data_IF_757457860340
#
_entry.id   IF_757457860340
#
_cell.length_a   1.000
_cell.length_b   1.000
_cell.length_c   1.000
_cell.angle_alpha   90.00
_cell.angle_beta   90.00
_cell.angle_gamma   90.00
#
_symmetry.space_group_name_H-M   'P 1'
#
loop_
_entity.id
_entity.type
_entity.pdbx_description
1 polymer ?
#
# COMPACT_ATOMS: atom_id res chain seq x y z
N UNK A 1 29.49 -1.07 -68.55
CA UNK A 1 29.00 -0.25 -69.18
C UNK A 1 28.75 -0.51 -67.35
N UNK A 2 29.87 0.09 -66.29
CA UNK A 2 30.13 1.76 -66.02
C UNK A 2 28.89 2.37 -65.83
N UNK A 3 28.79 2.74 -64.45
CA UNK A 3 28.81 3.90 -63.61
C UNK A 3 28.74 3.66 -61.89
N UNK A 4 29.88 4.28 -61.67
CA UNK A 4 29.73 4.72 -60.12
C UNK A 4 29.04 6.10 -60.01
N UNK A 5 28.58 6.10 -58.45
CA UNK A 5 28.48 7.16 -58.20
C UNK A 5 27.01 7.10 -57.14
N UNK A 6 27.16 7.50 -55.49
CA UNK A 6 27.81 8.64 -55.03
C UNK A 6 27.63 8.71 -53.42
N UNK A 7 28.61 8.32 -52.65
CA UNK A 7 28.69 9.12 -50.86
C UNK A 7 27.24 10.50 -50.50
N UNK A 8 26.72 10.29 -49.72
CA UNK A 8 26.64 11.37 -48.66
C UNK A 8 26.30 10.66 -47.47
N UNK A 9 27.40 10.69 -46.62
CA UNK A 9 27.50 10.89 -45.46
C UNK A 9 27.44 12.27 -45.02
N UNK A 10 25.92 12.38 -43.97
CA UNK A 10 25.71 13.86 -43.51
C UNK A 10 25.80 13.36 -41.72
N UNK A 11 27.30 13.99 -41.34
CA UNK A 11 27.40 13.84 -40.25
C UNK A 11 26.41 14.79 -39.19
N UNK A 12 25.66 14.11 -38.55
CA UNK A 12 24.89 15.16 -37.11
C UNK A 12 25.77 15.77 -36.22
N UNK A 13 26.27 16.85 -36.09
CA UNK A 13 27.01 17.30 -35.15
C UNK A 13 25.98 18.06 -33.89
N UNK A 14 25.88 17.50 -33.13
CA UNK A 14 24.89 17.93 -32.07
C UNK A 14 26.11 18.89 -31.09
N UNK A 15 25.71 19.78 -31.07
CA UNK A 15 26.47 21.17 -30.39
C UNK A 15 25.62 20.99 -29.09
N UNK A 16 26.71 20.52 -27.95
CA UNK A 16 26.53 20.94 -26.71
C UNK A 16 26.37 22.10 -25.82
N UNK A 17 25.24 22.96 -26.32
CA UNK A 17 25.91 24.59 -25.39
C UNK A 17 25.17 24.03 -23.60
N UNK A 18 26.66 24.36 -23.25
CA UNK A 18 26.12 24.62 -21.72
C UNK A 18 25.82 25.48 -21.05
N UNK A 19 24.45 25.53 -19.97
CA UNK A 19 23.24 26.43 -19.92
C UNK A 19 23.95 26.61 -18.25
N UNK A 20 24.32 27.53 -17.68
CA UNK A 20 24.87 28.60 -16.75
C UNK A 20 24.03 27.70 -15.42
N UNK A 21 24.64 27.22 -14.13
CA UNK A 21 23.73 27.31 -12.98
C UNK A 21 23.22 28.18 -12.60
N UNK A 22 22.29 28.57 -12.16
CA UNK A 22 21.34 29.62 -10.92
C UNK A 22 20.93 28.66 -10.19
N UNK A 23 21.36 29.14 -8.42
CA UNK A 23 20.85 28.85 -7.79
C UNK A 23 19.30 28.97 -7.24
N UNK A 24 18.40 29.18 -7.81
CA UNK A 24 17.20 28.86 -7.73
C UNK A 24 16.77 28.08 -6.00
N UNK A 25 16.74 29.20 -5.27
CA UNK A 25 16.26 29.10 -4.09
C UNK A 25 14.57 28.74 -4.21
N UNK A 26 13.83 27.95 -4.35
CA UNK A 26 12.76 27.75 -3.83
C UNK A 26 11.86 27.83 -2.95
N UNK A 27 11.47 28.45 -2.31
CA UNK A 27 10.32 28.92 -1.01
C UNK A 27 9.18 27.68 -1.33
N UNK A 28 9.41 26.36 -0.09
CA UNK A 28 8.43 25.49 -0.22
C UNK A 28 7.03 26.19 0.34
N UNK A 29 6.46 26.24 -0.23
CA UNK A 29 4.98 26.50 0.10
C UNK A 29 4.28 24.98 0.24
N UNK A 30 4.13 24.68 1.43
CA UNK A 30 3.34 23.16 2.13
C UNK A 30 2.11 24.01 1.49
N UNK A 31 1.83 22.95 0.44
CA UNK A 31 0.71 22.69 0.16
C UNK A 31 0.29 21.19 0.99
N UNK A 32 -0.92 21.90 1.73
CA UNK A 32 -1.49 21.02 2.36
C UNK A 32 -2.23 19.61 1.34
N UNK A 33 -2.04 18.09 1.71
CA UNK A 33 -2.65 17.27 1.11
C UNK A 33 -4.22 17.63 1.62
N UNK A 34 -5.14 17.68 0.37
CA UNK A 34 -6.48 17.14 0.56
C UNK A 34 -6.71 16.24 1.35
N UNK A 35 -6.97 15.97 2.35
CA UNK A 35 -7.71 14.56 2.87
C UNK A 35 -9.44 14.89 2.45
N UNK A 36 -9.44 13.85 1.40
CA UNK A 36 -10.84 13.37 1.21
C UNK A 36 -11.33 12.89 2.50
N UNK A 37 -11.52 13.85 3.53
CA UNK A 37 -12.44 13.22 4.67
C UNK A 37 -14.12 12.96 4.26
N UNK A 38 -14.48 11.55 4.41
CA UNK A 38 -16.09 11.74 3.72
C UNK A 38 -16.56 11.27 5.44
N UNK A 39 -17.25 12.04 5.38
CA UNK A 39 -17.94 12.07 6.97
C UNK A 39 -19.20 12.91 6.55
N UNK A 40 -20.55 12.63 7.18
CA UNK A 40 -22.03 12.46 6.31
C UNK A 40 -22.58 14.09 6.79
N UNK A 41 -23.11 14.66 6.10
CA UNK A 41 -24.48 15.18 6.18
C UNK A 41 -24.93 16.61 7.35
N UNK A 42 -24.70 17.70 7.34
CA UNK A 42 -25.13 18.70 7.56
C UNK A 42 -26.08 19.55 6.58
N UNK A 43 -27.63 20.00 7.09
CA UNK A 43 -28.45 20.09 6.22
C UNK A 43 -28.22 22.35 5.89
N UNK A 44 -28.81 22.60 4.83
CA UNK A 44 -29.18 23.86 4.34
C UNK A 44 -29.54 25.17 4.77
N UNK A 45 -28.66 25.88 4.41
CA UNK A 45 -29.47 27.47 4.91
C UNK A 45 -29.46 28.06 3.29
N UNK A 46 -30.75 28.49 3.34
CA UNK A 46 -30.91 29.72 2.03
C UNK A 46 -31.12 30.44 1.70
N UNK A 47 -30.44 31.44 0.58
CA UNK A 47 -31.27 32.58 0.06
C UNK A 47 -31.56 32.89 -1.49
N UNK A 48 -32.48 33.04 -1.80
CA UNK A 48 -33.36 33.86 -3.06
C UNK A 48 -32.61 35.23 -3.08
N UNK A 49 -32.31 35.87 -4.12
CA UNK A 49 -33.38 36.04 -5.39
C UNK A 49 -33.53 36.24 -6.88
N UNK A 50 -34.42 35.82 -7.77
CA UNK A 50 -34.64 36.18 -8.82
C UNK A 50 -34.82 37.50 -9.13
N UNK A 51 -34.96 38.20 -10.68
CA UNK A 51 -35.85 37.36 -11.24
C UNK A 51 -34.90 37.68 -13.34
N UNK A 52 -36.19 36.31 -13.94
CA UNK A 52 -36.50 37.48 -15.50
C UNK A 52 -36.02 36.06 -16.51
N UNK A 53 -37.00 35.54 -16.93
CA UNK A 53 -37.17 35.68 -18.36
C UNK A 53 -37.93 34.07 -19.29
N UNK A 54 -39.54 34.49 -19.56
CA UNK A 54 -40.01 33.57 -20.49
C UNK A 54 -39.81 33.99 -21.54
N UNK A 55 -41.23 33.53 -22.61
CA UNK A 55 -41.39 32.32 -22.83
C UNK A 55 -41.05 31.17 -23.92
N UNK A 56 -41.10 29.46 -24.06
CA UNK A 56 -41.71 29.34 -25.24
C UNK A 56 -42.27 28.02 -24.82
N UNK A 57 -43.55 27.71 -25.79
CA UNK A 57 -44.57 26.92 -25.30
C UNK A 57 -44.61 25.76 -26.25
N UNK A 58 -45.19 24.43 -26.26
CA UNK A 58 -45.78 23.34 -27.15
C UNK A 58 -45.36 21.75 -26.64
N UNK A 59 -46.60 20.79 -26.66
CA UNK A 59 -47.05 20.77 -25.56
C UNK A 59 -47.21 18.85 -25.74
N UNK A 60 -47.43 18.72 -24.31
CA UNK A 60 -49.00 17.20 -24.16
C UNK A 60 -48.23 15.60 -24.23
N UNK A 61 -48.02 15.28 -23.32
CA UNK A 61 -48.94 13.82 -22.55
C UNK A 61 -48.75 13.45 -21.20
N UNK A 62 -49.88 13.55 -20.45
CA UNK A 62 -50.51 12.90 -19.27
C UNK A 62 -51.38 12.55 -19.57
N UNK A 63 -52.22 11.52 -18.82
CA UNK A 63 -52.43 10.82 -17.08
C UNK A 63 -51.67 9.65 -16.83
N UNK A 64 -51.56 9.09 -15.74
CA UNK A 64 -52.31 8.58 -14.65
C UNK A 64 -51.56 8.42 -13.46
N UNK A 65 -51.53 9.42 -12.40
CA UNK A 65 -52.47 8.60 -11.32
C UNK A 65 -52.62 7.38 -10.16
N UNK A 66 -51.29 7.29 -9.52
CA UNK A 66 -51.98 7.36 -7.88
C UNK A 66 -50.59 7.08 -6.68
N UNK A 67 -51.03 8.33 -6.03
CA UNK A 67 -50.37 8.65 -4.71
C UNK A 67 -51.55 7.83 -4.01
N UNK A 68 -50.71 7.12 -2.46
CA UNK A 68 -50.85 7.23 -1.47
C UNK A 68 -49.93 7.32 -0.60
N UNK A 69 -49.20 8.29 0.15
CA UNK A 69 -48.96 8.10 1.55
C UNK A 69 -49.49 7.93 3.01
N UNK A 70 -49.20 8.06 4.28
CA UNK A 70 -47.97 8.09 4.88
C UNK A 70 -47.74 7.48 5.90
N UNK A 71 -46.15 7.31 6.49
CA UNK A 71 -46.21 8.08 7.35
C UNK A 71 -44.69 8.03 8.20
N UNK A 72 -43.93 9.20 8.77
CA UNK A 72 -42.41 8.61 9.53
C UNK A 72 -43.00 9.19 11.10
N UNK A 73 -43.02 8.27 12.10
CA UNK A 73 -43.11 8.41 13.19
C UNK A 73 -41.43 8.98 13.77
N UNK A 74 -41.49 10.39 14.47
CA UNK A 74 -40.37 10.99 15.05
C UNK A 74 -41.13 10.92 15.93
N UNK A 75 -39.78 10.19 16.94
CA UNK A 75 -40.44 10.26 18.55
C UNK A 75 -39.35 11.29 19.19
N UNK A 76 -39.24 12.12 20.02
CA UNK A 76 -38.99 13.22 20.57
C UNK A 76 -37.79 12.50 21.54
N UNK A 77 -37.33 12.47 22.03
CA UNK A 77 -35.98 12.57 22.59
C UNK A 77 -35.25 13.97 23.33
N UNK A 78 -35.87 14.42 24.52
CA UNK A 78 -34.89 15.66 24.79
C UNK A 78 -34.00 15.69 25.82
N UNK A 79 -32.37 16.20 25.56
CA UNK A 79 -32.39 16.72 27.34
C UNK A 79 -31.79 15.85 28.58
N UNK A 80 -30.75 15.70 28.79
CA UNK A 80 -30.41 15.86 30.03
C UNK A 80 -28.58 15.89 29.85
N UNK A 81 -28.21 16.98 30.39
CA UNK A 81 -26.76 17.42 30.54
C UNK A 81 -26.95 17.07 32.30
N UNK A 82 -25.84 16.38 32.92
CA UNK A 82 -25.13 16.67 33.65
C UNK A 82 -24.03 16.20 33.98
N UNK A 83 -22.94 17.50 34.01
CA UNK A 83 -21.59 17.68 34.86
C UNK A 83 -22.00 17.08 36.07
N UNK A 84 -21.56 16.05 37.22
CA UNK A 84 -20.18 16.73 37.49
C UNK A 84 -18.95 15.65 37.98
N UNK A 85 -17.66 16.31 38.50
CA UNK A 85 -16.58 16.11 39.71
C UNK A 85 -15.73 14.73 38.70
N UNK A 86 -14.60 15.46 38.97
CA UNK A 86 -13.15 15.08 39.72
C UNK A 86 -13.74 14.14 40.55
N UNK A 87 -12.79 12.35 40.83
CA UNK A 87 -12.26 12.03 41.17
C UNK A 87 -11.18 11.52 40.86
N UNK A 88 -9.89 11.83 42.40
CA UNK A 88 -8.79 11.12 41.78
C UNK A 88 -8.29 9.43 41.85
N UNK A 89 -7.38 9.42 41.03
CA UNK A 89 -6.78 7.44 41.04
C UNK A 89 -6.20 7.45 42.15
N UNK A 90 -6.70 6.31 43.03
CA UNK A 90 -6.17 5.49 43.81
C UNK A 90 -4.74 4.87 43.68
N UNK A 91 -4.02 5.38 44.00
CA UNK A 91 -2.84 3.90 43.83
C UNK A 91 -3.17 2.75 44.73
N UNK A 92 -2.56 1.36 44.47
CA UNK A 92 -2.09 0.15 44.60
C UNK A 92 -2.92 -1.21 44.31
N UNK A 93 -2.17 -1.74 43.48
CA UNK A 93 -2.23 -2.88 42.96
C UNK A 93 -0.83 -3.38 42.82
N UNK A 94 -0.46 -4.03 43.96
CA UNK A 94 0.80 -4.99 44.14
C UNK A 94 0.55 -5.98 42.68
N UNK A 95 2.30 -6.33 42.61
CA UNK A 95 2.51 -7.22 41.44
C UNK A 95 3.23 -8.25 41.96
N UNK A 96 2.64 -9.45 41.27
CA UNK A 96 3.25 -10.75 41.70
C UNK A 96 4.77 -10.80 41.50
N UNK A 97 5.93 -10.93 42.89
CA UNK A 97 7.03 -11.64 42.35
C UNK A 97 6.55 -13.06 41.47
N UNK A 98 6.99 -13.13 40.12
CA UNK A 98 7.11 -14.52 39.98
C UNK A 98 8.31 -15.01 40.38
N UNK A 99 8.34 -15.76 40.64
CA UNK A 99 9.76 -16.60 40.73
C UNK A 99 10.53 -17.71 39.72
N UNK A 100 11.32 -17.00 39.07
CA UNK A 100 11.70 -17.73 37.58
C UNK A 100 12.62 -19.20 38.39
N UNK A 101 12.24 -20.47 38.12
CA UNK A 101 12.57 -21.27 38.24
C UNK A 101 14.56 -21.18 37.66
N UNK A 102 15.75 -21.81 38.50
CA UNK A 102 16.78 -21.88 37.85
C UNK A 102 16.83 -22.91 36.36
N UNK A 103 17.51 -22.82 35.77
CA UNK A 103 17.80 -23.56 33.97
C UNK A 103 18.41 -25.02 34.49
N UNK A 104 17.94 -26.06 34.41
CA UNK A 104 18.22 -27.29 34.58
C UNK A 104 19.21 -27.76 33.57
N UNK A 105 20.33 -28.20 33.88
CA UNK A 105 21.51 -28.97 33.28
C UNK A 105 21.69 -28.89 32.19
N UNK A 106 22.62 -28.92 31.26
CA UNK A 106 23.20 -29.09 29.96
C UNK A 106 23.81 -30.26 29.78
N UNK A 107 23.89 -31.60 29.43
CA UNK A 107 24.00 -32.75 28.93
C UNK A 107 25.49 -32.36 28.84
N UNK A 108 26.87 -33.41 28.98
CA UNK A 108 28.15 -33.62 28.57
C UNK A 108 27.87 -34.55 27.78
N UNK A 109 28.33 -34.41 26.61
CA UNK A 109 28.27 -35.50 25.08
C UNK A 109 29.63 -35.72 24.54
N UNK A 110 30.39 -35.52 24.75
CA UNK A 110 31.35 -35.77 23.97
C UNK A 110 31.69 -37.25 23.54
N UNK A 111 32.19 -37.20 21.72
CA UNK A 111 32.55 -37.77 20.79
C UNK A 111 33.25 -37.81 20.01
N UNK A 112 34.45 -38.38 20.50
CA UNK A 112 35.81 -38.16 19.01
C UNK A 112 34.99 -39.28 17.70
N UNK A 113 34.62 -38.28 16.56
CA UNK A 113 34.64 -38.65 15.02
C UNK A 113 35.74 -38.87 14.69
N UNK A 114 36.19 -40.08 14.11
CA UNK A 114 37.32 -40.50 13.31
C UNK A 114 37.27 -40.10 11.95
N UNK A 115 37.78 -39.27 12.13
CA UNK A 115 37.83 -38.52 10.24
C UNK A 115 38.62 -39.61 9.29
N UNK A 116 37.96 -40.27 8.34
CA UNK A 116 38.37 -41.08 7.02
C UNK A 116 38.34 -39.91 6.07
N UNK A 117 39.76 -39.72 5.61
CA UNK A 117 40.55 -39.63 4.36
C UNK A 117 39.95 -39.79 3.47
N UNK A 118 39.10 -38.83 2.91
CA UNK A 118 38.55 -39.30 1.53
C UNK A 118 39.47 -38.37 0.43
N UNK A 119 39.72 -39.76 -0.67
CA UNK A 119 40.31 -39.24 -1.15
C UNK A 119 39.93 -37.44 -2.45
N UNK A 120 41.22 -37.16 -2.27
CA UNK A 120 41.14 -35.56 -3.62
C UNK A 120 40.11 -35.57 -4.69
N UNK A 121 39.05 -34.90 -3.67
CA UNK A 121 37.77 -34.10 -4.95
C UNK A 121 38.14 -33.10 -5.43
N UNK A 122 38.11 -32.71 -7.24
CA UNK A 122 38.97 -31.56 -8.08
C UNK A 122 37.95 -30.36 -7.54
N UNK A 123 38.81 -29.63 -6.66
CA UNK A 123 38.38 -28.43 -6.67
C UNK A 123 37.26 -27.68 -7.62
N UNK A 124 36.06 -27.09 -7.01
CA UNK A 124 35.14 -26.76 -7.59
C UNK A 124 35.39 -24.96 -8.85
N UNK A 125 35.65 -25.11 -9.75
CA UNK A 125 36.25 -23.51 -10.62
C UNK A 125 35.08 -22.55 -10.17
N UNK A 126 35.63 -21.33 -9.65
CA UNK A 126 34.83 -20.65 -8.81
C UNK A 126 34.07 -20.07 -10.28
N UNK A 127 32.37 -19.98 -9.08
CA UNK A 127 31.58 -20.01 -10.09
C UNK A 127 31.39 -18.38 -10.53
N UNK A 128 31.36 -18.08 -11.74
CA UNK A 128 31.26 -17.04 -12.24
C UNK A 128 30.55 -15.41 -11.97
N UNK A 129 30.85 -14.40 -11.25
CA UNK A 129 30.41 -13.32 -10.76
C UNK A 129 29.12 -13.32 -11.48
N UNK A 130 27.48 -13.26 -10.84
CA UNK A 130 26.51 -13.19 -11.13
C UNK A 130 26.62 -12.10 -11.90
N UNK A 131 25.37 -12.37 -13.29
CA UNK A 131 25.66 -11.29 -14.26
C UNK A 131 24.84 -9.81 -13.47
N UNK A 132 25.56 -8.76 -13.73
CA UNK A 132 24.81 -7.53 -13.15
C UNK A 132 23.61 -7.30 -14.00
N UNK A 133 22.26 -7.59 -13.63
CA UNK A 133 21.32 -7.46 -14.57
C UNK A 133 21.19 -5.76 -14.78
N UNK A 134 21.78 -5.46 -15.85
CA UNK A 134 21.62 -3.86 -16.33
C UNK A 134 20.31 -3.39 -16.51
N UNK A 135 19.73 -2.65 -15.99
CA UNK A 135 18.36 -2.58 -16.18
C UNK A 135 17.31 -2.51 -17.56
N UNK A 136 17.10 -3.22 -17.86
CA UNK A 136 15.95 -3.76 -18.64
C UNK A 136 14.52 -2.04 -18.28
N UNK A 137 13.96 -1.83 -19.27
CA UNK A 137 13.13 -1.13 -19.03
C UNK A 137 11.99 -1.79 -18.45
N UNK A 138 11.83 -3.02 -17.07
CA UNK A 138 11.03 -3.81 -16.81
C UNK A 138 11.16 -4.67 -15.70
N UNK A 139 12.68 -4.71 -15.07
CA UNK A 139 12.92 -5.42 -14.17
C UNK A 139 12.70 -4.99 -13.03
N UNK A 140 11.91 -5.16 -12.46
CA UNK A 140 11.35 -5.13 -10.99
C UNK A 140 12.17 -5.82 -9.80
N UNK A 141 12.72 -4.59 -9.35
CA UNK A 141 13.59 -5.05 -8.10
C UNK A 141 12.90 -5.80 -6.96
N UNK A 142 13.01 -7.12 -6.38
CA UNK A 142 12.18 -7.55 -5.33
C UNK A 142 12.44 -7.38 -3.85
N UNK A 143 13.45 -6.40 -4.05
CA UNK A 143 13.76 -6.66 -2.32
C UNK A 143 13.26 -4.52 -2.06
N UNK A 144 12.88 -4.03 -3.52
CA UNK A 144 11.99 -3.29 -2.99
C UNK A 144 11.14 -2.82 -2.40
N UNK A 145 10.44 -4.21 -2.55
CA UNK A 145 8.83 -4.57 -2.60
C UNK A 145 9.15 -5.39 -0.81
N UNK A 146 8.62 -4.96 -0.22
CA UNK A 146 8.19 -5.28 1.58
C UNK A 146 7.51 -6.43 1.03
N UNK A 147 7.58 -7.50 2.34
CA UNK A 147 6.39 -8.43 2.63
C UNK A 147 5.50 -7.91 3.09
N UNK A 148 4.45 -8.35 2.65
CA UNK A 148 2.95 -7.64 3.42
C UNK A 148 2.93 -7.51 4.74
N UNK A 149 3.40 -8.45 5.66
CA UNK A 149 3.47 -7.99 7.07
C UNK A 149 2.33 -8.51 7.45
N UNK A 150 1.22 -9.46 6.82
CA UNK A 150 0.32 -10.67 7.48
C UNK A 150 0.73 -11.81 7.19
N UNK A 151 0.49 -12.76 8.04
CA UNK A 151 0.26 -14.18 7.52
C UNK A 151 -0.70 -15.09 6.87
N UNK A 152 -0.53 -15.46 5.88
CA UNK A 152 -1.73 -15.80 5.41
C UNK A 152 -2.99 -16.60 5.96
N UNK A 153 -3.84 -16.73 6.10
CA UNK A 153 -4.96 -17.25 7.28
C UNK A 153 -4.94 -16.99 8.52
N UNK A 154 -4.04 -16.01 8.90
CA UNK A 154 -4.05 -15.43 10.29
C UNK A 154 -5.35 -14.89 10.86
N UNK A 155 -5.43 -16.15 11.91
CA UNK A 155 -6.66 -15.96 12.68
C UNK A 155 -7.92 -16.79 12.09
N UNK A 156 -8.08 -17.37 11.33
CA UNK A 156 -9.02 -18.00 10.18
C UNK A 156 -10.03 -18.38 11.30
N UNK A 157 -11.36 -17.76 10.45
CA UNK A 157 -12.88 -17.91 11.23
C UNK A 157 -13.13 -17.45 13.01
N UNK A 158 -12.40 -17.12 13.20
CA UNK A 158 -12.00 -16.80 14.56
C UNK A 158 -13.03 -15.87 15.49
N UNK A 159 -13.45 -14.57 14.13
CA UNK A 159 -14.04 -13.64 14.68
C UNK A 159 -15.19 -13.71 13.66
N UNK A 160 -15.12 -14.13 12.51
CA UNK A 160 -16.34 -14.18 11.32
C UNK A 160 -16.17 -15.51 10.57
N UNK A 161 -17.52 -16.60 10.11
CA UNK A 161 -16.58 -17.14 9.17
C UNK A 161 -16.48 -16.67 8.10
N UNK A 162 -16.09 -17.38 7.21
CA UNK A 162 -14.94 -17.03 5.73
C UNK A 162 -14.10 -15.53 6.24
N UNK A 163 -13.46 -15.26 7.25
CA UNK A 163 -12.77 -13.82 7.76
C UNK A 163 -11.51 -14.51 8.24
N UNK A 164 -10.74 -13.47 8.03
CA UNK A 164 -8.83 -13.42 8.43
C UNK A 164 -8.63 -12.37 9.12
N UNK A 165 -7.82 -12.74 9.77
CA UNK A 165 -7.54 -10.88 10.29
C UNK A 165 -6.11 -10.47 9.27
N UNK A 166 -6.19 -9.12 9.44
CA UNK A 166 -5.86 -8.26 8.54
C UNK A 166 -5.58 -6.97 9.61
N UNK A 167 -4.55 -6.28 9.23
CA UNK A 167 -4.29 -5.13 10.29
C UNK A 167 -4.20 -3.55 9.33
N UNK A 168 -4.82 -2.76 9.83
CA UNK A 168 -4.27 -1.20 9.54
C UNK A 168 -3.72 -0.12 11.03
N UNK A 169 -2.70 -0.65 10.69
CA UNK A 169 -1.42 -0.07 11.97
C UNK A 169 -1.69 -1.34 13.02
N UNK A 170 -2.25 -0.75 14.35
CA UNK A 170 -2.31 -1.49 15.23
C UNK A 170 -4.07 -1.73 15.69
N UNK A 171 -4.72 -1.50 14.63
CA UNK A 171 -6.41 -2.16 14.62
C UNK A 171 -6.15 -3.21 13.99
N UNK A 172 -7.34 -4.26 14.39
CA UNK A 172 -7.76 -5.68 13.27
C UNK A 172 -8.79 -5.59 12.86
N UNK A 173 -8.59 -5.65 11.88
CA UNK A 173 -9.59 -5.63 10.14
C UNK A 173 -9.64 -6.43 9.68
N UNK A 174 -10.95 -7.76 9.23
CA UNK A 174 -11.33 -8.20 8.55
C UNK A 174 -11.26 -8.34 7.66
N UNK A 175 -9.93 -9.44 6.77
CA UNK A 175 -9.72 -9.56 5.73
C UNK A 175 -10.53 -10.57 5.11
N UNK A 176 -11.10 -11.17 3.66
CA UNK A 176 -10.72 -12.21 3.04
C UNK A 176 -10.02 -13.60 3.75
N UNK A 177 -10.33 -14.42 3.59
CA UNK A 177 -8.99 -15.13 4.08
C UNK A 177 -7.93 -15.89 2.89
N UNK A 178 -8.19 -15.89 1.50
CA UNK A 178 -7.88 -15.51 0.25
C UNK A 178 -6.55 -14.43 0.32
N UNK A 179 -6.76 -13.37 1.16
CA UNK A 179 -5.54 -12.47 1.31
C UNK A 179 -4.93 -12.48 2.42
N UNK A 180 -3.20 -12.21 2.26
CA UNK A 180 -2.97 -11.52 1.28
C UNK A 180 -2.54 -12.58 -0.02
N UNK A 181 -2.44 -12.29 -1.07
CA UNK A 181 -2.21 -12.92 -2.23
C UNK A 181 -0.55 -13.98 -2.27
N UNK A 182 -0.84 -14.78 -2.88
CA UNK A 182 0.64 -15.66 -3.46
C UNK A 182 1.56 -14.80 -3.72
N UNK A 183 2.96 -14.66 -3.17
CA UNK A 183 4.02 -13.48 -3.22
C UNK A 183 4.36 -13.52 -4.62
N UNK A 184 4.64 -14.46 -5.17
CA UNK A 184 5.47 -14.37 -6.81
C UNK A 184 4.52 -14.02 -7.83
N UNK A 185 3.11 -14.67 -7.52
CA UNK A 185 1.93 -14.19 -8.26
C UNK A 185 1.46 -12.50 -8.11
N UNK A 186 1.95 -12.22 -6.94
CA UNK A 186 1.69 -10.55 -6.74
C UNK A 186 3.42 -10.16 -7.48
N UNK A 187 4.39 -10.05 -7.09
CA UNK A 187 5.80 -10.11 -7.88
C UNK A 187 5.23 -9.87 -9.05
N UNK A 188 4.85 -10.90 -9.93
CA UNK A 188 4.27 -10.99 -10.97
C UNK A 188 3.61 -9.65 -11.47
N UNK A 189 2.35 -9.64 -11.40
CA UNK A 189 1.73 -8.51 -11.51
C UNK A 189 1.79 -7.10 -11.36
N UNK A 190 2.97 -6.77 -10.26
CA UNK A 190 3.44 -5.91 -10.02
C UNK A 190 4.32 -4.96 -11.28
N UNK A 191 5.23 -6.31 -11.78
CA UNK A 191 6.07 -6.39 -12.81
C UNK A 191 5.44 -5.93 -14.12
N UNK A 192 4.15 -6.54 -14.50
CA UNK A 192 3.03 -6.29 -16.14
C UNK A 192 2.79 -4.96 -15.67
N UNK A 193 2.10 -4.44 -14.43
CA UNK A 193 1.79 -3.19 -13.94
C UNK A 193 3.06 -1.87 -14.57
N UNK A 194 3.61 -2.46 -13.85
CA UNK A 194 5.20 -1.29 -14.11
C UNK A 194 5.46 -1.20 -15.19
N UNK A 195 5.63 -2.40 -16.25
CA UNK A 195 6.16 -2.53 -17.87
C UNK A 195 4.92 -1.21 -18.37
N UNK A 196 4.05 -1.78 -18.11
CA UNK A 196 2.47 -1.24 -18.40
C UNK A 196 2.44 0.54 -18.21
N UNK A 197 3.26 0.82 -16.81
CA UNK A 197 2.59 2.18 -16.58
C UNK A 197 1.41 2.05 -15.86
N UNK A 198 0.46 1.24 -15.67
CA UNK A 198 -0.89 1.47 -15.58
C UNK A 198 -1.30 -0.12 -15.62
N UNK A 199 -2.84 -0.45 -14.33
CA UNK A 199 -3.30 -1.45 -13.64
C UNK A 199 -4.91 -1.13 -13.75
N UNK A 200 -5.42 -2.14 -14.46
CA UNK A 200 -6.76 -1.90 -14.78
C UNK A 200 -7.04 -0.80 -14.54
N UNK A 201 -6.65 0.49 -15.77
CA UNK A 201 -6.76 1.57 -16.06
C UNK A 201 -6.61 2.97 -15.01
N UNK A 202 -6.23 2.56 -14.07
CA UNK A 202 -4.90 3.25 -12.92
C UNK A 202 -3.41 3.55 -13.64
N UNK A 203 -2.90 4.69 -13.36
CA UNK A 203 -1.74 4.96 -13.72
C UNK A 203 -0.66 4.40 -12.40
N UNK A 204 -0.03 3.66 -12.60
CA UNK A 204 1.13 3.28 -11.97
C UNK A 204 2.75 3.41 -12.28
N UNK A 205 3.21 4.07 -11.29
CA UNK A 205 4.53 4.85 -11.32
C UNK A 205 5.50 4.26 -10.21
N UNK A 206 6.82 3.84 -10.64
CA UNK A 206 7.22 2.74 -9.40
C UNK A 206 8.86 3.09 -10.03
N UNK A 207 9.82 3.64 -9.44
CA UNK A 207 11.49 3.89 -9.02
C UNK A 207 11.68 2.43 -8.59
N UNK A 208 12.65 1.84 -9.55
CA UNK A 208 13.66 0.56 -9.28
C UNK A 208 15.23 1.43 -8.87
N UNK A 209 15.29 2.32 -8.53
CA UNK A 209 16.52 2.63 -7.97
C UNK A 209 16.64 2.55 -6.21
N UNK A 210 17.05 1.52 -6.35
CA UNK A 210 17.67 0.71 -5.22
C UNK A 210 18.39 1.74 -3.81
N UNK A 211 19.23 2.95 -4.92
CA UNK A 211 19.87 3.79 -3.71
C UNK A 211 18.85 5.21 -3.31
N UNK A 212 17.78 4.98 -3.81
CA UNK A 212 16.62 5.78 -3.73
C UNK A 212 15.62 5.48 -2.61
N UNK A 213 16.10 5.75 -1.59
CA UNK A 213 14.72 5.29 -0.38
C UNK A 213 14.62 6.56 0.41
N UNK A 214 13.86 7.28 -0.36
CA UNK A 214 13.55 8.86 0.00
C UNK A 214 12.14 8.33 0.66
N UNK A 215 11.52 9.30 1.25
CA UNK A 215 9.96 9.02 2.41
C UNK A 215 9.26 9.30 0.30
N UNK A 216 9.60 10.07 0.01
CA UNK A 216 8.94 10.20 -1.09
C UNK A 216 8.37 9.13 -2.38
N UNK A 217 10.24 8.83 -2.79
CA UNK A 217 9.87 7.53 -3.67
C UNK A 217 9.07 6.02 -3.01
N UNK A 218 9.11 6.16 -1.30
CA UNK A 218 8.78 5.01 -1.05
C UNK A 218 6.85 5.00 -1.38
N UNK A 219 6.55 6.47 -0.83
CA UNK A 219 5.42 6.89 -1.07
C UNK A 219 4.61 6.24 -2.46
N UNK A 220 5.32 6.53 -3.22
CA UNK A 220 4.84 6.25 -4.68
C UNK A 220 5.50 4.53 -5.00
N UNK A 221 6.29 3.89 -4.59
CA UNK A 221 6.27 2.46 -4.54
C UNK A 221 5.42 2.14 -3.95
N UNK A 222 4.70 2.50 -2.65
CA UNK A 222 3.64 2.10 -1.59
C UNK A 222 2.11 2.18 -2.58
N UNK A 223 1.90 3.38 -3.63
CA UNK A 223 0.86 3.42 -4.08
C UNK A 223 0.67 1.94 -5.38
N UNK A 224 1.76 2.47 -5.87
CA UNK A 224 1.64 1.42 -6.88
C UNK A 224 1.89 0.23 -6.85
N UNK A 225 1.77 -0.76 -5.29
CA UNK A 225 2.09 -1.85 -5.10
C UNK A 225 -0.06 -2.00 -4.52
N UNK A 226 -0.24 -0.98 -3.93
CA UNK A 226 -1.68 -1.43 -3.18
C UNK A 226 -2.83 -1.12 -4.38
N UNK A 227 -2.26 0.09 -5.37
CA UNK A 227 -3.23 -0.17 -6.68
C UNK A 227 -3.00 -1.54 -7.32
N UNK A 228 -2.34 -2.54 -7.48
CA UNK A 228 -1.78 -3.95 -7.71
C UNK A 228 -2.52 -4.68 -6.88
N UNK A 229 -2.28 -4.34 -5.42
CA UNK A 229 -2.97 -5.33 -4.65
C UNK A 229 -4.41 -5.35 -4.80
N UNK A 230 -5.45 -4.28 -4.89
CA UNK A 230 -6.41 -4.18 -4.71
C UNK A 230 -7.27 -4.49 -6.31
N UNK A 231 -6.36 -4.53 -7.20
CA UNK A 231 -6.82 -5.07 -8.38
C UNK A 231 -6.56 -6.26 -9.05
N UNK A 232 -5.96 -7.20 -8.58
CA UNK A 232 -4.83 -7.94 -8.55
C UNK A 232 -6.04 -9.34 -9.60
N UNK A 233 -7.05 -8.97 -9.29
CA UNK A 233 -8.25 -9.66 -10.00
C UNK A 233 -8.57 -10.11 -11.59
N UNK A 234 -7.47 -8.25 -11.87
CA UNK A 234 -7.93 -7.55 -13.30
C UNK A 234 -9.05 -6.64 -13.08
N UNK A 235 -10.18 -6.70 -12.00
CA UNK A 235 -10.53 -5.87 -11.68
C UNK A 235 -10.81 -4.56 -10.65
N UNK A 236 -10.80 -3.49 -10.93
CA UNK A 236 -10.60 -2.56 -10.24
C UNK A 236 -11.38 -2.83 -8.81
N UNK A 237 -10.86 -2.41 -7.80
CA UNK A 237 -11.21 -2.29 -6.24
C UNK A 237 -11.62 -4.07 -5.97
N UNK A 238 -11.63 -4.92 -6.91
CA UNK A 238 -12.06 -6.44 -6.40
C UNK A 238 -10.52 -6.93 -6.74
N UNK A 239 -10.01 -7.28 -5.30
CA UNK A 239 -8.90 -7.85 -5.02
C UNK A 239 -8.41 -7.51 -3.61
N UNK A 240 -7.06 -7.60 -2.95
CA UNK A 240 -7.10 -7.92 -1.47
C UNK A 240 -6.78 -6.40 -0.81
N UNK A 241 -7.37 -6.31 0.10
CA UNK A 241 -7.51 -4.60 0.85
C UNK A 241 -6.43 -4.31 1.73
N UNK A 242 -6.32 -2.96 1.61
CA UNK A 242 -4.67 -2.75 1.91
C UNK A 242 -4.50 -3.20 3.40
N UNK A 243 -5.67 -3.92 4.27
CA UNK A 243 -5.39 -4.23 5.54
C UNK A 243 -4.50 -6.00 5.68
N UNK A 244 -4.71 -6.04 4.27
CA UNK A 244 -3.98 -7.57 4.21
C UNK A 244 -2.45 -7.21 3.86
N UNK A 245 -1.98 -6.18 3.70
CA UNK A 245 -0.71 -5.82 3.13
C UNK A 245 -0.08 -4.32 4.24
N UNK A 246 -0.49 -4.44 5.12
CA UNK A 246 -0.05 -3.87 6.51
C UNK A 246 1.22 -2.81 6.07
N UNK A 247 2.39 -3.40 6.04
CA UNK A 247 3.76 -2.93 5.56
C UNK A 247 3.65 -2.00 4.48
N UNK A 248 2.84 -2.04 3.14
CA UNK A 248 2.59 -1.11 1.90
C UNK A 248 1.96 0.22 2.48
N UNK A 249 0.92 0.21 3.61
CA UNK A 249 0.01 1.25 3.96
C UNK A 249 0.79 1.68 4.64
N UNK A 250 1.25 1.64 6.04
CA UNK A 250 2.48 2.01 6.89
C UNK A 250 3.79 3.10 5.52
N UNK A 251 4.09 1.94 4.59
CA UNK A 251 4.88 2.91 3.90
C UNK A 251 3.79 4.10 2.65
N UNK A 252 2.96 4.25 2.75
CA UNK A 252 2.52 4.61 1.97
C UNK A 252 2.06 5.86 2.76
N UNK A 253 2.34 5.61 4.38
CA UNK A 253 1.55 6.61 5.11
C UNK A 253 2.84 7.52 5.42
N UNK A 254 3.95 6.86 6.01
CA UNK A 254 4.89 7.06 6.68
C UNK A 254 6.61 7.42 5.19
N UNK A 255 6.50 7.23 4.10
CA UNK A 255 7.68 6.92 3.39
C UNK A 255 8.54 5.52 4.35
N UNK A 256 9.00 5.18 4.87
CA UNK A 256 9.66 4.61 5.36
C UNK A 256 9.14 2.94 4.95
N UNK A 257 10.20 2.49 4.35
CA UNK A 257 10.07 1.21 4.22
C UNK A 257 10.34 0.35 5.05
N UNK A 258 9.16 -0.19 5.66
CA UNK A 258 9.22 -1.45 6.56
C UNK A 258 8.96 -2.83 6.58
N UNK A 259 9.76 -3.91 7.31
CA UNK A 259 9.46 -5.38 6.52
C UNK A 259 9.37 -6.46 8.17
N UNK A 260 8.52 -6.03 8.75
CA UNK A 260 8.04 -6.69 9.69
C UNK A 260 6.67 -7.58 9.67
N UNK A 261 6.17 -8.39 10.70
CA UNK A 261 5.01 -8.92 10.62
C UNK A 261 3.82 -8.41 11.75
N UNK A 262 2.72 -7.75 11.30
CA UNK A 262 2.00 -7.21 12.34
C UNK A 262 1.68 -8.62 13.11
N UNK A 263 0.99 -8.92 14.53
CA UNK A 263 0.47 -9.45 15.09
C UNK A 263 -0.67 -8.56 16.21
N UNK A 264 -1.52 -8.93 16.49
CA UNK A 264 -2.51 -8.61 17.27
C UNK A 264 -1.89 -8.27 18.76
N UNK A 265 -1.56 -6.91 19.00
CA UNK A 265 -0.91 -6.38 20.32
C UNK A 265 0.79 -5.50 19.72
N UNK A 266 0.49 -5.05 18.27
CA UNK A 266 1.72 -4.38 17.93
C UNK A 266 3.05 -4.68 17.04
N UNK A 267 3.93 -4.50 16.02
CA UNK A 267 4.95 -5.10 15.50
C UNK A 267 5.59 -5.90 16.09
N UNK A 268 5.61 -7.08 15.89
CA UNK A 268 6.36 -8.33 16.04
C UNK A 268 8.21 -7.80 16.03
#
# INVERSE_FOLDING_TARGET
>A
MQLLKGLAVLGVTALVTAAPLHPRTSNVTSSEPVFVNLDPKIPSAGTSPAPGTTPQQGPANEPHFLKPSPSPQQASQQASAPEPAAAAPKPSATLPVILIPPPADAPPGTGPSIFTPTPDRPSPSPSPPPPLSNGGRGDLNPDLVPSFGVIPNTNRDAQQPGSCDGFTGAEIVLIPCSCPPDRDLFLSRLRDAIAAGSFVDEPVSFSNDAADDSPATNRVRADAMLVVLQSISGVRGVGCPAASAPNFLEMQRSGVRINGTFIAGGPA
#
